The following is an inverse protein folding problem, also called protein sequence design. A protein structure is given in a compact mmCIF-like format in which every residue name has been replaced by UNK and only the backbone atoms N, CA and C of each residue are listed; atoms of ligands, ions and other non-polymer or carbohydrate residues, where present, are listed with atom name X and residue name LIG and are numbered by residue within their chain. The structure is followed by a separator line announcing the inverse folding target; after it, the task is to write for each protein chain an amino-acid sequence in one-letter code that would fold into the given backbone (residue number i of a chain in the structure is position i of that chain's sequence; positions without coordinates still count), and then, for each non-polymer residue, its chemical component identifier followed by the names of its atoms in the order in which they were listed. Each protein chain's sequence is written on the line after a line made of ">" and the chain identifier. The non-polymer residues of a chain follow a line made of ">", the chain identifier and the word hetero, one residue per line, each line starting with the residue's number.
data_IF_565741529533
#
_entry.id   IF_565741529533
#
_cell.length_a   1.000
_cell.length_b   1.000
_cell.length_c   1.000
_cell.angle_alpha   90.00
_cell.angle_beta   90.00
_cell.angle_gamma   90.00
#
_symmetry.space_group_name_H-M   'P 1'
#
loop_
_entity.id
_entity.type
_entity.pdbx_description
1 polymer ?
#
# COMPACT_ATOMS: atom_id res chain seq x y z
N UNK A 1 -3.97 -57.38 -39.40
CA UNK A 1 -3.89 -56.11 -39.11
C UNK A 1 -4.88 -55.63 -37.66
N UNK A 2 -3.70 -55.44 -36.56
CA UNK A 2 -4.36 -55.65 -35.54
C UNK A 2 -3.04 -55.35 -34.64
N UNK A 3 -3.58 -54.66 -33.49
CA UNK A 3 -3.12 -54.21 -31.97
C UNK A 3 -1.91 -52.31 -32.27
N UNK A 4 -2.52 -51.74 -32.49
CA UNK A 4 -1.77 -50.21 -32.29
C UNK A 4 -3.07 -49.15 -31.44
N UNK A 5 -3.97 -49.29 -31.19
CA UNK A 5 -4.96 -48.60 -31.19
C UNK A 5 -5.36 -48.31 -29.62
N UNK A 6 -4.83 -49.28 -28.80
CA UNK A 6 -5.49 -48.77 -27.29
C UNK A 6 -4.52 -48.51 -26.46
N UNK A 7 -2.81 -48.17 -26.45
CA UNK A 7 -2.01 -47.98 -25.78
C UNK A 7 -2.45 -45.99 -25.68
N UNK A 8 -3.06 -45.53 -27.00
CA UNK A 8 -3.44 -44.20 -27.08
C UNK A 8 -4.64 -43.59 -26.67
N UNK A 9 -5.50 -44.28 -26.69
CA UNK A 9 -6.84 -44.43 -25.94
C UNK A 9 -6.65 -43.66 -24.25
N UNK A 10 -6.26 -45.27 -23.80
CA UNK A 10 -5.80 -45.32 -22.32
C UNK A 10 -4.87 -43.88 -22.07
N UNK A 11 -4.17 -43.31 -22.92
CA UNK A 11 -3.49 -41.78 -22.27
C UNK A 11 -4.29 -40.89 -22.68
N UNK A 12 -4.68 -40.79 -23.58
CA UNK A 12 -5.97 -39.78 -23.59
C UNK A 12 -7.28 -39.68 -22.83
N UNK A 13 -7.29 -40.93 -22.23
CA UNK A 13 -8.52 -41.00 -21.14
C UNK A 13 -7.72 -40.52 -19.74
N UNK A 14 -6.77 -40.95 -19.56
CA UNK A 14 -6.22 -39.98 -18.43
C UNK A 14 -5.76 -38.88 -18.29
N UNK A 15 -5.67 -37.69 -19.33
CA UNK A 15 -5.29 -36.96 -19.62
C UNK A 15 -6.54 -36.08 -19.87
N UNK A 16 -8.15 -36.85 -19.95
CA UNK A 16 -9.31 -36.14 -19.88
C UNK A 16 -9.45 -36.47 -18.30
N UNK A 17 -9.66 -37.20 -17.87
CA UNK A 17 -9.41 -37.56 -16.20
C UNK A 17 -8.72 -36.41 -15.71
N UNK A 18 -7.64 -36.10 -15.85
CA UNK A 18 -6.57 -35.23 -15.41
C UNK A 18 -7.26 -33.36 -15.39
N UNK A 19 -7.48 -33.51 -16.84
CA UNK A 19 -8.50 -31.86 -17.13
C UNK A 19 -9.37 -32.15 -16.67
N UNK A 20 -10.21 -33.05 -16.33
CA UNK A 20 -11.81 -32.56 -15.59
C UNK A 20 -11.56 -32.49 -14.00
N UNK A 21 -10.66 -33.38 -13.87
CA UNK A 21 -10.17 -32.97 -12.14
C UNK A 21 -9.70 -31.69 -12.39
N UNK A 22 -8.73 -31.40 -12.87
CA UNK A 22 -7.82 -30.12 -12.70
C UNK A 22 -8.68 -28.61 -12.84
N UNK A 23 -9.82 -28.88 -13.64
CA UNK A 23 -10.71 -27.86 -13.84
C UNK A 23 -11.93 -27.52 -12.81
N UNK A 24 -12.25 -29.00 -12.06
CA UNK A 24 -12.99 -28.67 -10.97
C UNK A 24 -12.34 -27.93 -9.82
N UNK A 25 -10.91 -28.47 -9.09
CA UNK A 25 -9.95 -27.90 -8.84
C UNK A 25 -9.92 -26.66 -9.20
N UNK A 26 -9.86 -26.31 -10.06
CA UNK A 26 -9.79 -24.50 -10.61
C UNK A 26 -11.10 -23.73 -10.22
N UNK A 27 -12.51 -24.91 -10.45
CA UNK A 27 -13.72 -23.62 -9.98
C UNK A 27 -13.83 -23.58 -8.51
N UNK A 28 -13.22 -24.74 -7.70
CA UNK A 28 -13.39 -24.32 -6.03
C UNK A 28 -12.44 -23.33 -5.66
N UNK A 29 -11.43 -22.73 -6.17
CA UNK A 29 -10.42 -21.63 -6.01
C UNK A 29 -10.90 -20.55 -6.37
N UNK A 30 -11.05 -19.59 -4.90
CA UNK A 30 -11.14 -18.57 -4.82
C UNK A 30 -10.43 -17.25 -5.23
N UNK A 31 -10.51 -16.42 -6.48
CA UNK A 31 -9.30 -15.64 -7.02
C UNK A 31 -9.93 -14.14 -6.75
N UNK A 32 -8.69 -13.76 -5.81
CA UNK A 32 -8.57 -12.25 -5.41
C UNK A 32 -7.04 -11.43 -5.42
N UNK A 33 -7.93 -10.05 -6.00
CA UNK A 33 -6.93 -9.13 -6.77
C UNK A 33 -6.76 -8.15 -6.37
N UNK A 34 -5.58 -7.83 -6.09
CA UNK A 34 -4.99 -6.92 -5.43
C UNK A 34 -5.21 -5.57 -6.64
N UNK A 35 -5.25 -4.59 -6.48
CA UNK A 35 -5.22 -3.39 -7.07
C UNK A 35 -5.23 -1.91 -6.35
N UNK A 36 -4.68 -0.97 -6.67
CA UNK A 36 -4.12 0.29 -6.35
C UNK A 36 -3.28 0.54 -6.50
N UNK A 37 -2.99 2.49 -7.04
CA UNK A 37 -1.66 3.45 -7.65
C UNK A 37 -0.68 2.21 -6.62
N UNK A 38 0.53 3.11 -6.98
CA UNK A 38 2.26 2.90 -6.51
C UNK A 38 2.01 3.30 -5.54
N UNK A 39 3.18 2.41 -4.46
CA UNK A 39 3.23 2.59 -3.18
C UNK A 39 1.93 2.26 -2.11
N UNK A 40 0.81 2.33 -2.79
CA UNK A 40 -0.52 2.60 -1.97
C UNK A 40 -0.59 1.09 -0.29
N UNK A 41 0.17 -0.05 -0.71
CA UNK A 41 0.89 -1.17 0.44
C UNK A 41 0.14 -2.46 0.09
N UNK A 42 -0.24 -2.80 -1.27
CA UNK A 42 -0.70 -4.02 -1.96
C UNK A 42 0.27 -5.17 -1.62
N UNK A 43 1.36 -5.19 -2.19
CA UNK A 43 2.98 -5.71 -1.81
C UNK A 43 2.95 -5.97 -0.26
N UNK A 44 2.72 -5.37 0.44
CA UNK A 44 3.01 -5.78 1.85
C UNK A 44 1.78 -6.33 2.91
N UNK A 45 0.30 -5.95 1.86
CA UNK A 45 -0.87 -6.83 2.48
C UNK A 45 -0.16 -8.31 1.62
N UNK A 46 -0.01 -8.34 0.67
CA UNK A 46 0.21 -9.87 0.12
C UNK A 46 1.62 -10.37 0.50
N UNK A 47 2.45 -9.90 1.12
CA UNK A 47 3.69 -10.29 2.18
C UNK A 47 2.57 -11.21 3.78
N UNK A 48 2.19 -9.69 4.08
CA UNK A 48 0.96 -10.42 5.48
C UNK A 48 0.01 -11.52 4.97
N UNK A 49 -0.16 -12.01 4.43
CA UNK A 49 -1.19 -12.99 3.60
C UNK A 49 0.39 -14.42 3.89
N UNK A 50 1.02 -14.05 3.52
CA UNK A 50 2.13 -15.30 3.56
C UNK A 50 2.43 -15.48 5.10
N UNK A 51 2.35 -14.75 5.87
CA UNK A 51 2.92 -14.84 7.38
C UNK A 51 1.77 -14.83 8.11
N UNK A 52 0.48 -14.89 7.65
CA UNK A 52 -0.67 -15.09 8.25
C UNK A 52 -1.18 -16.23 7.97
N UNK A 53 -1.55 -16.48 6.62
CA UNK A 53 -1.77 -18.04 5.93
C UNK A 53 -0.91 -18.55 5.12
N UNK A 54 0.05 -18.60 5.24
CA UNK A 54 1.59 -19.39 3.91
C UNK A 54 2.48 -19.82 5.15
N UNK A 55 3.82 -20.29 4.97
CA UNK A 55 4.27 -20.83 5.71
C UNK A 55 5.36 -19.91 6.44
N UNK A 56 4.86 -18.74 6.43
CA UNK A 56 5.53 -17.42 6.63
C UNK A 56 6.90 -17.54 5.93
N UNK A 57 8.05 -16.68 6.60
CA UNK A 57 9.24 -16.36 5.71
C UNK A 57 10.38 -17.57 6.71
N UNK A 58 10.97 -17.90 6.05
CA UNK A 58 12.26 -18.83 6.72
C UNK A 58 13.71 -17.48 6.66
N UNK A 59 14.10 -18.57 7.74
CA UNK A 59 15.53 -17.25 7.94
C UNK A 59 16.30 -17.65 7.04
N UNK A 60 16.13 -18.07 5.86
CA UNK A 60 16.95 -18.10 4.29
C UNK A 60 15.98 -17.04 3.75
N UNK A 61 15.03 -16.67 3.40
CA UNK A 61 14.38 -15.93 2.93
C UNK A 61 14.02 -14.51 3.14
N UNK A 62 14.41 -14.10 4.60
CA UNK A 62 14.88 -13.02 5.38
C UNK A 62 16.12 -12.78 5.16
N UNK A 63 17.19 -13.89 5.06
CA UNK A 63 18.33 -13.49 5.14
C UNK A 63 18.33 -12.96 3.52
N UNK A 64 17.74 -13.49 2.49
CA UNK A 64 18.14 -12.66 1.43
C UNK A 64 17.62 -11.24 1.38
N UNK A 65 17.10 -10.69 2.24
CA UNK A 65 16.36 -9.40 2.01
C UNK A 65 17.53 -8.55 2.62
N UNK A 66 18.80 -8.68 3.29
CA UNK A 66 19.61 -8.10 3.49
C UNK A 66 20.19 -6.70 2.88
N UNK A 67 20.79 -7.25 1.16
CA UNK A 67 20.69 -6.03 0.55
C UNK A 67 19.95 -5.16 0.32
N UNK A 68 18.60 -5.84 0.05
CA UNK A 68 17.23 -4.77 -0.21
C UNK A 68 17.20 -3.54 0.98
N UNK A 69 16.95 -3.80 2.50
CA UNK A 69 16.97 -3.72 3.48
C UNK A 69 18.44 -2.13 3.76
N UNK A 70 19.64 -2.66 3.56
CA UNK A 70 20.57 -1.48 2.77
C UNK A 70 20.96 -1.28 1.95
N UNK A 71 20.34 -1.19 0.87
CA UNK A 71 19.92 0.03 0.02
C UNK A 71 18.55 1.09 0.07
N UNK A 72 17.86 0.46 0.51
CA UNK A 72 16.35 1.02 1.14
C UNK A 72 16.92 2.01 2.58
N UNK A 73 17.85 1.79 3.57
CA UNK A 73 18.31 2.35 4.21
C UNK A 73 19.56 3.94 3.69
N UNK A 74 20.51 3.37 2.75
CA UNK A 74 21.04 4.28 2.20
C UNK A 74 20.55 5.41 1.61
N UNK A 75 19.39 5.11 0.69
CA UNK A 75 19.29 5.42 -0.03
C UNK A 75 17.55 6.59 0.51
N UNK A 76 17.33 6.07 1.99
CA UNK A 76 16.34 7.10 2.77
C UNK A 76 17.69 8.13 2.90
N UNK A 77 18.81 7.98 3.37
CA UNK A 77 19.65 8.70 3.77
C UNK A 77 19.89 9.50 2.48
N UNK A 78 20.48 9.45 1.56
CA UNK A 78 21.00 10.20 0.43
C UNK A 78 19.76 11.34 0.23
N UNK A 79 18.39 10.71 0.04
CA UNK A 79 17.14 11.86 -0.46
C UNK A 79 16.90 12.58 0.39
N UNK A 80 17.54 12.73 2.23
CA UNK A 80 17.58 13.27 2.73
C UNK A 80 18.51 14.33 2.82
N UNK A 81 19.71 14.05 2.96
CA UNK A 81 21.15 14.63 2.68
C UNK A 81 21.00 15.71 1.50
N UNK A 82 20.30 15.13 0.66
CA UNK A 82 20.30 16.29 -0.78
C UNK A 82 18.86 16.87 -0.82
N UNK A 83 18.19 16.63 0.18
CA UNK A 83 16.38 17.48 0.31
C UNK A 83 17.11 18.85 1.53
N UNK A 84 17.44 18.23 2.68
CA UNK A 84 17.65 19.25 3.44
C UNK A 84 18.18 20.72 3.32
N UNK A 85 18.99 20.72 2.52
CA UNK A 85 19.87 22.27 2.19
C UNK A 85 19.19 23.06 1.20
N UNK A 86 18.02 22.06 0.48
CA UNK A 86 17.08 23.15 -0.55
C UNK A 86 15.82 23.45 0.61
N UNK A 87 15.65 22.98 1.49
CA UNK A 87 14.39 23.52 2.04
C UNK A 87 14.92 23.86 3.22
N UNK A 88 16.31 24.85 3.69
CA UNK A 88 16.91 25.54 3.78
C UNK A 88 17.33 25.47 5.38
N UNK A 89 17.59 23.69 5.38
CA UNK A 89 18.05 23.15 6.74
C UNK A 89 19.83 22.83 6.75
N UNK A 90 20.16 23.49 7.66
CA UNK A 90 22.09 23.09 7.49
C UNK A 90 22.59 21.51 8.50
N UNK A 91 22.76 21.06 7.20
CA UNK A 91 23.36 19.58 7.96
C UNK A 91 25.05 19.67 8.65
N UNK A 92 24.99 19.48 10.19
CA UNK A 92 26.08 19.67 10.96
C UNK A 92 27.38 18.50 10.85
N UNK A 93 26.38 17.05 10.50
CA UNK A 93 27.17 15.67 10.15
C UNK A 93 27.93 16.00 9.00
N UNK A 94 28.47 16.30 8.17
CA UNK A 94 29.00 17.03 6.95
C UNK A 94 30.13 15.53 6.45
N UNK A 95 31.25 14.99 7.69
CA UNK A 95 31.78 13.93 6.93
C UNK A 95 30.87 12.75 6.93
N UNK A 96 29.58 12.25 7.76
CA UNK A 96 29.18 11.41 7.46
C UNK A 96 28.38 11.30 6.64
N UNK A 97 27.79 12.73 5.72
CA UNK A 97 27.22 12.88 5.13
C UNK A 97 27.82 12.14 3.69
N UNK A 98 28.65 13.04 3.74
CA UNK A 98 29.99 12.77 2.15
C UNK A 98 30.05 11.37 1.54
N UNK A 99 30.48 10.76 3.64
CA UNK A 99 30.35 9.26 3.45
C UNK A 99 29.04 8.76 2.50
N UNK A 100 27.94 8.77 3.42
CA UNK A 100 26.81 7.86 3.02
C UNK A 100 26.60 8.30 1.59
N UNK A 101 27.38 9.69 0.86
CA UNK A 101 26.59 10.04 -0.22
C UNK A 101 27.61 9.51 -1.55
N UNK A 102 28.62 8.92 -0.69
CA UNK A 102 29.70 8.23 -2.13
C UNK A 102 29.47 6.63 -1.81
N UNK A 103 28.41 6.43 -0.79
CA UNK A 103 28.38 5.30 -0.94
C UNK A 103 27.63 4.46 -1.85
N UNK A 104 28.12 2.93 -2.62
CA UNK A 104 27.88 2.03 -3.52
C UNK A 104 26.71 1.33 -2.85
N UNK A 105 25.12 1.50 -3.25
CA UNK A 105 24.32 0.21 -2.99
C UNK A 105 25.11 -0.85 -2.63
N UNK A 106 25.86 -1.85 -2.10
CA UNK A 106 25.85 -3.19 -2.65
C UNK A 106 25.54 -3.87 -1.44
N UNK A 107 25.39 -5.41 -1.11
CA UNK A 107 24.90 -6.19 -0.40
C UNK A 107 25.61 -6.06 1.23
N UNK A 108 27.02 -5.76 1.23
CA UNK A 108 28.28 -6.20 2.17
C UNK A 108 28.39 -4.44 2.52
N UNK A 109 27.67 -3.30 2.30
CA UNK A 109 27.62 -1.78 2.16
C UNK A 109 27.09 -1.54 3.42
N UNK A 110 26.42 -2.24 4.36
CA UNK A 110 26.12 -1.94 5.69
C UNK A 110 27.07 -2.48 6.66
N UNK A 111 28.55 -2.16 6.84
CA UNK A 111 29.28 -2.41 7.94
C UNK A 111 29.17 -1.64 8.88
N UNK A 112 29.80 -1.38 10.43
CA UNK A 112 29.89 -1.15 11.39
C UNK A 112 30.32 0.51 11.48
N UNK A 113 31.09 0.99 10.43
CA UNK A 113 31.60 2.28 9.93
C UNK A 113 30.40 2.90 9.26
N UNK A 114 29.72 2.14 8.20
CA UNK A 114 28.24 2.59 7.31
C UNK A 114 27.41 3.01 8.67
N UNK A 115 27.03 2.22 9.22
CA UNK A 115 26.26 2.40 9.91
C UNK A 115 26.28 3.24 11.52
N UNK A 116 27.62 3.57 11.78
CA UNK A 116 27.71 4.81 12.77
C UNK A 116 27.82 5.80 11.79
N UNK A 117 27.85 6.45 10.81
CA UNK A 117 27.36 7.35 9.63
C UNK A 117 26.25 7.53 9.57
N UNK A 118 25.50 6.55 8.95
CA UNK A 118 24.21 6.38 8.80
C UNK A 118 23.41 7.04 10.09
N UNK A 119 23.48 6.64 11.17
CA UNK A 119 23.14 6.78 12.77
C UNK A 119 23.62 8.32 13.08
N UNK A 120 24.81 8.89 12.35
CA UNK A 120 25.02 10.22 12.96
C UNK A 120 24.11 10.71 12.06
N UNK A 121 23.81 10.99 10.58
CA UNK A 121 23.16 11.16 9.85
C UNK A 121 21.24 11.60 10.00
N UNK A 122 21.24 10.46 10.57
CA UNK A 122 19.84 10.72 11.21
C UNK A 122 19.56 10.76 12.13
N UNK A 123 20.27 11.18 13.55
CA UNK A 123 20.57 11.69 14.77
C UNK A 123 21.05 13.61 14.66
N UNK A 124 21.05 13.88 13.05
CA UNK A 124 21.48 15.62 13.06
C UNK A 124 20.21 16.01 12.66
N UNK A 125 19.90 17.34 13.30
CA UNK A 125 18.44 18.15 13.56
C UNK A 125 18.33 18.89 12.12
N UNK A 126 19.25 18.91 11.38
CA UNK A 126 18.91 19.54 9.78
C UNK A 126 18.03 18.15 8.60
N UNK A 127 18.30 17.18 9.34
CA UNK A 127 18.36 16.12 8.75
C UNK A 127 16.39 15.76 9.20
N UNK A 128 16.42 16.04 10.79
CA UNK A 128 15.62 15.26 11.38
C UNK A 128 14.26 16.66 11.13
N UNK A 129 14.75 17.79 10.37
CA UNK A 129 13.74 19.08 10.16
C UNK A 129 13.66 18.47 8.70
N UNK A 130 14.41 17.92 7.85
CA UNK A 130 13.71 17.59 6.54
C UNK A 130 13.24 16.47 6.22
N UNK A 131 13.02 15.66 7.52
CA UNK A 131 12.15 14.33 8.33
C UNK A 131 10.85 14.91 7.84
N UNK A 132 10.60 15.84 8.88
CA UNK A 132 9.01 16.53 8.77
C UNK A 132 9.18 17.24 8.01
N UNK A 133 9.63 17.62 7.05
CA UNK A 133 8.82 18.05 5.65
C UNK A 133 8.69 17.00 4.61
N UNK A 134 8.90 16.32 4.78
CA UNK A 134 9.18 14.52 4.16
C UNK A 134 7.99 14.79 2.55
N UNK A 135 6.98 15.22 2.68
CA UNK A 135 6.12 15.41 1.96
C UNK A 135 6.35 16.33 0.73
N UNK A 136 7.35 17.16 1.14
CA UNK A 136 7.78 18.31 0.02
C UNK A 136 8.61 17.28 -0.80
N UNK A 137 9.32 16.10 -0.83
CA UNK A 137 9.63 15.40 -1.93
C UNK A 137 9.92 14.31 -1.90
N UNK A 138 10.45 13.29 -2.63
CA UNK A 138 10.21 11.77 -2.77
C UNK A 138 10.52 10.65 -1.42
N UNK A 139 10.19 10.57 -0.74
CA UNK A 139 10.69 10.06 0.17
C UNK A 139 10.06 8.10 0.85
N UNK A 140 10.88 7.66 0.69
CA UNK A 140 9.99 5.81 1.19
C UNK A 140 9.84 5.85 2.78
N UNK A 141 8.41 5.59 2.49
CA UNK A 141 7.67 5.13 4.01
C UNK A 141 8.55 4.57 5.02
N UNK A 142 9.40 3.77 4.77
CA UNK A 142 10.47 2.81 5.43
C UNK A 142 11.72 3.63 6.02
N UNK A 143 11.84 5.01 5.66
CA UNK A 143 12.76 5.76 5.90
C UNK A 143 13.34 5.59 7.22
N UNK A 144 12.40 6.35 8.34
CA UNK A 144 12.54 6.29 10.14
C UNK A 144 12.72 5.14 10.26
N UNK A 145 11.93 4.44 10.07
CA UNK A 145 12.40 2.83 10.54
C UNK A 145 13.56 1.70 10.51
N UNK A 146 14.20 1.83 9.29
CA UNK A 146 15.27 1.99 8.72
C UNK A 146 16.43 2.58 9.19
N UNK A 147 16.99 3.89 9.01
CA UNK A 147 17.68 4.89 9.61
C UNK A 147 17.10 4.92 11.54
N UNK A 148 16.57 4.84 11.92
CA UNK A 148 16.85 4.79 13.34
C UNK A 148 17.68 2.82 14.02
N UNK A 149 17.55 2.01 13.20
CA UNK A 149 18.59 0.90 12.86
C UNK A 149 19.31 0.95 12.46
N UNK A 150 19.79 1.78 11.74
CA UNK A 150 21.18 1.43 10.91
C UNK A 150 21.88 0.29 11.42
N UNK A 151 22.31 0.73 13.35
CA UNK A 151 23.31 0.06 13.96
C UNK A 151 22.61 -1.74 13.99
N UNK A 152 21.70 -1.38 14.27
CA UNK A 152 20.74 -3.28 14.71
C UNK A 152 21.73 -3.85 13.12
N UNK A 153 21.00 -3.38 12.24
CA UNK A 153 21.44 -3.69 10.43
C UNK A 153 22.84 -4.60 10.42
N UNK A 154 23.63 -3.84 10.81
CA UNK A 154 24.94 -3.85 11.04
C UNK A 154 25.84 -5.07 11.77
N UNK A 155 25.07 -5.50 13.08
CA UNK A 155 25.18 -6.44 13.85
C UNK A 155 25.89 -8.16 12.82
N UNK A 156 27.10 -8.45 13.45
CA UNK A 156 27.09 -9.85 12.88
C UNK A 156 26.43 -10.69 13.12
N UNK A 157 25.65 -11.13 12.35
CA UNK A 157 24.70 -12.54 11.91
C UNK A 157 23.82 -11.94 12.02
N UNK A 158 23.02 -10.44 11.80
CA UNK A 158 21.71 -10.36 11.42
C UNK A 158 20.94 -10.53 10.30
N UNK A 159 19.73 -11.30 11.30
CA UNK A 159 18.75 -11.81 10.20
C UNK A 159 17.43 -10.63 10.18
N UNK A 160 17.21 -10.26 8.87
CA UNK A 160 16.15 -9.25 9.03
C UNK A 160 14.76 -10.01 9.50
N UNK A 161 13.93 -9.05 10.62
CA UNK A 161 12.87 -9.55 11.05
C UNK A 161 11.21 -9.54 9.96
N UNK A 162 10.25 -10.12 10.41
CA UNK A 162 9.30 -10.41 9.48
C UNK A 162 8.68 -8.66 9.52
N UNK A 163 9.07 -8.40 10.40
CA UNK A 163 8.64 -6.61 10.24
C UNK A 163 9.35 -5.90 9.57
N UNK A 164 10.85 -6.43 9.13
CA UNK A 164 11.79 -5.82 8.03
C UNK A 164 11.48 -6.31 6.87
N UNK A 165 10.89 -7.19 6.63
CA UNK A 165 10.51 -7.89 5.52
C UNK A 165 9.21 -7.21 4.85
N UNK A 166 8.62 -6.85 5.67
CA UNK A 166 6.99 -6.25 5.20
C UNK A 166 7.56 -5.25 4.73
N UNK A 167 8.38 -3.75 5.59
CA UNK A 167 8.43 -2.66 5.08
C UNK A 167 9.48 -2.58 4.04
N UNK A 168 10.00 -3.36 4.18
CA UNK A 168 11.47 -3.24 2.93
C UNK A 168 10.79 -2.94 1.71
N UNK A 169 11.41 -1.75 0.98
CA UNK A 169 10.84 -1.41 -0.72
C UNK A 169 11.27 -2.45 -1.12
N UNK A 170 10.44 -3.03 -2.48
CA UNK A 170 10.83 -4.31 -3.27
C UNK A 170 9.71 -3.59 -4.49
N UNK A 171 10.38 -3.26 -5.71
CA UNK A 171 9.54 -2.59 -7.28
C UNK A 171 8.73 -3.71 -7.49
N UNK A 172 7.48 -3.88 -7.25
CA UNK A 172 6.76 -4.80 -8.17
C UNK A 172 6.79 -4.65 -9.35
N UNK A 173 7.39 -5.73 -10.36
CA UNK A 173 7.38 -5.97 -11.59
C UNK A 173 6.46 -7.02 -12.24
N UNK A 174 5.50 -6.79 -13.13
CA UNK A 174 4.46 -8.20 -13.35
C UNK A 174 3.25 -8.48 -12.24
N UNK A 175 3.11 -9.75 -12.26
CA UNK A 175 1.89 -10.27 -12.05
C UNK A 175 2.69 -11.35 -10.76
N UNK A 176 2.15 -11.92 -9.50
CA UNK A 176 2.52 -12.69 -8.52
C UNK A 176 1.48 -13.40 -8.20
N UNK A 177 0.81 -14.59 -8.31
CA UNK A 177 0.51 -14.79 -7.19
C UNK A 177 0.83 -16.06 -6.08
N UNK A 178 0.12 -16.09 -5.65
CA UNK A 178 0.08 -17.36 -4.52
C UNK A 178 -0.95 -18.08 -3.75
N UNK A 179 -1.23 -19.19 -3.90
CA UNK A 179 -2.20 -20.21 -3.46
C UNK A 179 -2.44 -20.28 -1.53
N UNK A 180 -3.17 -19.69 -1.02
CA UNK A 180 -3.65 -19.64 0.40
C UNK A 180 -4.52 -20.86 0.54
N UNK A 181 -4.99 -21.08 1.96
CA UNK A 181 -5.63 -22.30 2.51
C UNK A 181 -6.02 -20.88 3.48
N UNK A 182 -7.65 -20.37 3.13
CA UNK A 182 -7.82 -19.31 4.25
C UNK A 182 -9.88 -19.42 4.12
N UNK A 183 -10.01 -19.89 5.96
CA UNK A 183 -11.31 -20.50 5.60
C UNK A 183 -11.77 -21.22 5.15
N UNK A 184 -10.54 -22.82 5.39
CA UNK A 184 -10.60 -24.15 4.94
C UNK A 184 -10.75 -23.82 3.20
N UNK A 185 -10.70 -22.32 2.69
CA UNK A 185 -11.00 -22.45 1.30
C UNK A 185 -9.91 -22.38 0.14
N UNK A 186 -9.54 -23.14 -0.64
CA UNK A 186 -8.51 -22.42 -1.58
C UNK A 186 -8.24 -21.00 -2.08
N UNK A 187 -7.43 -20.26 -1.86
CA UNK A 187 -7.60 -18.38 -2.29
C UNK A 187 -6.60 -18.43 -2.64
N UNK A 188 -6.50 -17.87 -3.82
CA UNK A 188 -5.65 -17.56 -5.09
C UNK A 188 -5.10 -16.22 -5.05
N UNK A 189 -4.26 -15.63 -4.50
CA UNK A 189 -4.03 -14.23 -5.01
C UNK A 189 -3.11 -13.47 -5.52
N UNK A 190 -3.51 -12.94 -6.11
CA UNK A 190 -3.10 -11.68 -7.33
C UNK A 190 -1.98 -10.58 -6.86
N UNK A 191 -0.99 -10.34 -6.54
CA UNK A 191 -0.46 -8.91 -6.21
C UNK A 191 0.44 -8.72 -7.86
N UNK A 192 -0.35 -7.21 -7.98
CA UNK A 192 0.33 -6.77 -9.54
C UNK A 192 1.04 -5.19 -9.19
N UNK A 193 2.07 -4.52 -10.59
CA UNK A 193 2.71 -3.70 -10.07
C UNK A 193 1.56 -2.51 -9.89
N UNK A 194 1.90 -1.36 -8.90
CA UNK A 194 1.15 -0.17 -9.33
C UNK A 194 1.43 0.83 -9.79
N UNK A 195 2.25 0.87 -10.24
CA UNK A 195 2.81 2.04 -10.70
C UNK A 195 2.50 2.13 -12.28
N UNK A 196 1.99 3.25 -12.88
CA UNK A 196 1.62 3.50 -14.20
C UNK A 196 2.03 2.58 -15.34
N UNK A 197 3.49 2.31 -15.64
CA UNK A 197 3.66 1.71 -16.28
C UNK A 197 3.68 -0.03 -15.84
N UNK A 198 3.09 -0.34 -14.93
CA UNK A 198 2.99 -1.75 -14.74
C UNK A 198 1.05 -1.92 -15.21
N UNK A 199 0.41 -0.38 -15.07
CA UNK A 199 -0.99 -0.86 -15.35
C UNK A 199 -1.29 -1.79 -16.48
N UNK A 200 -0.42 -1.54 -17.56
CA UNK A 200 -0.87 -2.15 -19.41
C UNK A 200 -1.12 -3.91 -18.94
N UNK A 201 -0.37 -4.13 -17.64
CA UNK A 201 -0.63 -5.72 -17.31
C UNK A 201 -1.97 -6.16 -16.50
N UNK A 202 -2.30 -5.53 -16.11
CA UNK A 202 -3.38 -5.61 -15.02
C UNK A 202 -4.86 -6.28 -15.86
N UNK A 203 -4.79 -6.19 -17.55
CA UNK A 203 -5.91 -7.25 -17.80
C UNK A 203 -5.43 -8.35 -18.13
N UNK A 204 -4.17 -9.43 -17.57
CA UNK A 204 -3.69 -10.18 -17.81
C UNK A 204 -3.88 -11.35 -16.52
N UNK A 205 -4.52 -10.12 -15.21
CA UNK A 205 -5.10 -10.93 -14.62
C UNK A 205 -6.34 -10.79 -14.11
N UNK A 206 -7.43 -10.31 -14.82
CA UNK A 206 -8.42 -10.07 -14.34
C UNK A 206 -9.50 -11.19 -14.69
N UNK A 207 -9.10 -12.22 -15.67
CA UNK A 207 -10.02 -13.46 -16.00
C UNK A 207 -10.07 -14.22 -14.71
N UNK A 208 -11.60 -14.51 -14.01
CA UNK A 208 -12.01 -15.47 -13.24
C UNK A 208 -11.79 -15.17 -12.05
N UNK A 209 -11.51 -13.37 -11.83
CA UNK A 209 -11.35 -13.04 -10.46
C UNK A 209 -12.60 -13.23 -9.62
N UNK A 210 -12.66 -13.82 -8.83
CA UNK A 210 -13.97 -13.26 -7.73
C UNK A 210 -14.06 -12.29 -7.03
N UNK A 211 -13.50 -11.65 -6.54
CA UNK A 211 -13.45 -10.55 -5.92
C UNK A 211 -12.22 -9.49 -6.33
N UNK A 212 -12.87 -8.32 -5.84
CA UNK A 212 -10.87 -6.87 -5.58
C UNK A 212 -11.28 -6.64 -4.60
N UNK A 213 -9.56 -6.41 -3.98
CA UNK A 213 -9.55 -5.60 -3.27
C UNK A 213 -8.28 -4.19 -3.65
N UNK A 214 -9.10 -3.31 -3.86
CA UNK A 214 -8.40 -1.95 -3.94
C UNK A 214 -7.88 -0.95 -2.74
N UNK A 215 -6.17 -1.17 -2.70
CA UNK A 215 -5.77 -0.36 -2.00
C UNK A 215 -5.27 0.72 -2.29
N UNK A 216 -5.60 1.90 -0.89
CA UNK A 216 -5.14 3.15 -0.84
C UNK A 216 -4.78 3.51 0.06
N UNK A 217 -3.25 4.20 -0.22
CA UNK A 217 -2.78 4.71 1.14
C UNK A 217 -3.46 6.41 1.42
N UNK A 218 -4.47 6.43 2.50
CA UNK A 218 -5.02 7.64 3.02
C UNK A 218 -3.69 8.91 3.39
N UNK A 219 -2.60 7.99 4.04
CA UNK A 219 -1.36 9.00 4.33
C UNK A 219 -1.16 10.18 3.22
N UNK A 220 -1.54 10.02 2.31
CA UNK A 220 -0.32 10.16 0.80
C UNK A 220 -1.63 11.75 0.47
N UNK A 221 -2.35 11.79 1.20
CA UNK A 221 -3.16 13.25 0.50
C UNK A 221 -2.24 14.63 0.41
N UNK A 222 -1.33 14.53 1.26
CA UNK A 222 -0.40 15.67 0.93
C UNK A 222 1.50 15.65 0.22
N UNK A 223 0.84 14.67 -0.57
CA UNK A 223 1.87 14.09 -1.61
C UNK A 223 1.51 14.01 -2.94
N UNK A 224 2.62 14.33 -4.15
CA UNK A 224 2.48 14.19 -5.41
C UNK A 224 3.34 12.64 -6.03
N UNK A 225 2.91 12.43 -7.32
CA UNK A 225 3.14 11.72 -7.87
C UNK A 225 4.99 11.76 -7.73
N UNK A 226 5.32 10.05 -8.02
CA UNK A 226 6.76 9.93 -8.69
C UNK A 226 7.36 10.54 -9.79
N UNK A 227 5.86 9.72 -10.62
CA UNK A 227 5.96 9.54 -12.03
C UNK A 227 5.16 10.95 -13.06
N UNK A 228 5.17 11.50 -11.81
CA UNK A 228 4.29 13.03 -12.09
C UNK A 228 3.95 14.36 -10.92
N UNK A 229 4.89 15.07 -10.48
CA UNK A 229 5.16 15.71 -9.45
C UNK A 229 3.76 17.06 -9.46
N UNK A 230 3.07 17.18 -11.00
CA UNK A 230 1.72 18.09 -10.68
C UNK A 230 0.47 17.32 -10.04
N UNK A 231 0.71 16.03 -10.01
CA UNK A 231 -0.77 15.42 -9.20
C UNK A 231 -0.50 14.82 -8.11
N UNK A 232 -1.36 15.11 -7.28
CA UNK A 232 -1.59 14.38 -5.84
C UNK A 232 -1.94 13.09 -6.13
N UNK A 233 -1.06 11.99 -5.22
CA UNK A 233 -1.37 10.57 -4.97
C UNK A 233 -2.71 10.12 -4.72
N UNK A 234 -3.40 10.77 -3.82
CA UNK A 234 -5.39 10.46 -3.48
C UNK A 234 -5.47 10.89 -4.77
N UNK A 235 -5.29 12.09 -5.49
CA UNK A 235 -6.72 12.35 -6.65
C UNK A 235 -6.31 10.90 -7.57
N UNK A 236 -5.06 10.25 -8.09
CA UNK A 236 -4.93 9.45 -9.49
C UNK A 236 -5.29 8.67 -8.22
N UNK A 237 -5.45 7.85 -7.19
CA UNK A 237 -6.19 6.94 -6.55
C UNK A 237 -7.46 6.95 -6.75
N UNK A 238 -8.05 7.81 -6.57
CA UNK A 238 -9.19 8.23 -6.60
C UNK A 238 -10.12 8.02 -7.93
N UNK A 239 -8.99 8.72 -9.04
CA UNK A 239 -9.50 8.46 -10.07
C UNK A 239 -9.33 7.04 -11.27
N UNK A 240 -8.52 6.32 -10.25
CA UNK A 240 -7.86 4.92 -10.21
C UNK A 240 -8.89 4.27 -10.20
N UNK A 241 -9.44 4.34 -8.78
CA UNK A 241 -10.72 3.75 -8.68
C UNK A 241 -12.05 3.77 -9.42
N UNK A 242 -12.17 5.24 -9.65
CA UNK A 242 -13.46 5.57 -10.52
C UNK A 242 -13.66 4.62 -11.60
N UNK A 243 -12.36 4.61 -12.31
CA UNK A 243 -11.78 3.60 -13.44
C UNK A 243 -12.15 1.91 -13.61
N UNK A 244 -11.53 1.54 -11.85
CA UNK A 244 -12.03 0.66 -11.78
C UNK A 244 -13.18 -0.13 -11.45
N UNK A 245 -13.66 1.09 -10.21
CA UNK A 245 -15.61 0.69 -10.39
C UNK A 245 -16.34 0.41 -11.64
N UNK A 246 -15.80 1.51 -12.78
CA UNK A 246 -16.48 1.49 -13.83
C UNK A 246 -16.19 0.45 -14.87
N UNK A 247 -15.34 -0.49 -14.56
CA UNK A 247 -14.42 -1.67 -15.43
C UNK A 247 -15.81 -2.35 -15.90
N UNK A 248 -16.16 -2.82 -16.82
CA UNK A 248 -16.62 -4.17 -17.84
C UNK A 248 -16.56 -5.34 -17.14
N UNK A 249 -14.83 -5.67 -16.45
CA UNK A 249 -14.50 -6.51 -15.84
C UNK A 249 -15.06 -6.34 -14.04
N UNK A 250 -15.41 -5.88 -13.71
CA UNK A 250 -15.86 -5.69 -12.53
C UNK A 250 -16.94 -5.51 -11.95
N UNK A 251 -17.64 -4.56 -12.99
CA UNK A 251 -19.43 -4.60 -12.92
C UNK A 251 -20.54 -5.19 -11.76
N UNK A 252 -20.02 -6.22 -12.50
CA UNK A 252 -20.75 -7.65 -11.46
C UNK A 252 -19.62 -7.79 -9.88
N UNK A 253 -18.74 -7.77 -9.56
CA UNK A 253 -17.24 -8.60 -8.99
C UNK A 253 -17.84 -7.49 -7.40
N UNK A 254 -17.13 -7.86 -6.30
CA UNK A 254 -17.60 -7.03 -5.05
C UNK A 254 -16.12 -6.45 -5.18
N UNK A 255 -16.13 -5.25 -4.60
CA UNK A 255 -15.07 -4.72 -4.64
C UNK A 255 -14.99 -4.60 -2.73
N UNK A 256 -13.62 -4.58 -2.35
CA UNK A 256 -12.92 -4.37 -0.84
C UNK A 256 -12.06 -3.40 -1.05
N UNK A 257 -12.21 -1.78 -0.92
CA UNK A 257 -11.09 -1.21 -0.66
C UNK A 257 -11.36 -0.63 0.87
N UNK A 258 -9.94 -1.17 0.71
CA UNK A 258 -8.75 -0.95 2.16
C UNK A 258 -8.55 0.77 2.24
N UNK A 259 -8.34 1.35 2.69
CA UNK A 259 -8.18 2.78 3.27
C UNK A 259 -6.88 2.23 4.23
N UNK A 260 -5.88 2.38 3.58
CA UNK A 260 -4.36 2.04 3.59
C UNK A 260 -3.52 3.12 4.73
N UNK A 261 -2.33 2.79 5.49
CA UNK A 261 -1.50 3.29 5.96
C UNK A 261 -2.07 4.66 7.14
N UNK A 262 -3.69 3.79 7.92
CA UNK A 262 -4.04 4.76 8.94
C UNK A 262 -3.25 5.27 9.83
N UNK A 263 -1.94 4.38 10.25
CA UNK A 263 -1.04 4.41 11.06
C UNK A 263 0.04 5.94 10.90
N UNK A 264 0.22 6.17 9.60
CA UNK A 264 0.92 7.23 8.98
C UNK A 264 -0.16 8.49 9.20
N UNK A 265 -1.37 8.15 8.88
CA UNK A 265 -2.40 8.73 8.79
C UNK A 265 -2.44 9.83 9.95
N UNK A 266 -2.86 8.88 10.83
CA UNK A 266 -2.58 9.37 12.59
C UNK A 266 -1.62 10.28 12.65
N UNK A 267 -0.30 9.94 12.34
CA UNK A 267 0.96 10.61 12.56
C UNK A 267 1.04 11.56 11.84
N UNK A 268 0.64 12.06 10.66
CA UNK A 268 0.63 13.22 9.91
C UNK A 268 -0.44 14.73 10.43
N UNK A 269 -1.93 14.10 11.20
CA UNK A 269 -2.68 14.91 11.74
C UNK A 269 -2.19 15.05 12.93
N UNK A 270 -1.36 13.95 13.96
CA UNK A 270 -0.72 14.41 14.88
C UNK A 270 0.26 15.68 15.05
N UNK A 271 0.91 15.40 13.53
CA UNK A 271 2.15 16.90 13.99
C UNK A 271 1.62 18.30 12.80
N UNK A 272 0.25 17.79 12.80
CA UNK A 272 -0.69 19.45 12.79
C UNK A 272 -0.75 19.63 11.11
N UNK A 273 -0.74 18.68 10.09
CA UNK A 273 -0.33 18.71 8.62
C UNK A 273 -2.02 18.61 8.16
N UNK A 274 -2.25 19.74 7.92
CA UNK A 274 -4.00 19.68 7.42
C UNK A 274 -4.36 18.65 6.51
N UNK A 275 -5.59 17.94 6.09
CA UNK A 275 -6.06 17.52 5.19
C UNK A 275 -6.68 18.78 4.07
N UNK A 276 -5.10 19.63 3.46
CA UNK A 276 -5.34 20.87 2.71
C UNK A 276 -4.63 20.96 1.98
N UNK A 277 -4.71 21.11 0.78
CA UNK A 277 -3.87 21.46 -0.37
C UNK A 277 -2.20 20.92 -0.39
N UNK A 278 -2.14 20.56 -1.81
CA UNK A 278 -0.46 20.42 -2.23
C UNK A 278 -0.19 21.15 -2.82
N UNK A 279 1.05 21.92 -2.63
CA UNK A 279 1.73 22.73 -3.50
C UNK A 279 1.59 22.43 -4.90
N UNK A 280 1.13 22.96 -5.83
CA UNK A 280 1.31 22.75 -7.43
C UNK A 280 2.72 23.10 -7.79
N UNK A 281 3.09 22.39 -9.01
CA UNK A 281 4.61 22.73 -8.80
C UNK A 281 5.06 24.52 -9.34
N UNK A 282 4.15 25.05 -9.70
CA UNK A 282 3.89 26.46 -10.00
C UNK A 282 4.80 27.07 -8.13
N UNK A 283 4.64 26.48 -7.36
CA UNK A 283 4.56 27.02 -5.57
C UNK A 283 6.04 26.93 -5.56
N UNK A 284 6.87 25.64 -5.72
CA UNK A 284 8.05 24.43 -5.34
C UNK A 284 9.31 25.76 -6.21
N UNK A 285 8.84 26.08 -7.75
CA UNK A 285 9.66 26.81 -8.43
C UNK A 285 9.71 28.78 -7.84
N UNK A 286 8.38 28.61 -6.91
CA UNK A 286 8.45 30.19 -6.63
C UNK A 286 9.17 30.20 -5.06
N UNK A 287 8.84 29.29 -4.66
CA UNK A 287 9.30 29.52 -3.05
C UNK A 287 10.94 29.56 -2.55
N UNK A 288 11.94 30.27 -3.31
CA UNK A 288 13.36 30.10 -2.97
C UNK A 288 13.45 30.27 -1.66
N UNK A 289 12.77 30.10 -0.34
CA UNK A 289 13.23 30.54 0.81
C UNK A 289 12.10 29.22 1.66
N UNK A 290 11.94 28.91 3.12
CA UNK A 290 11.53 28.50 4.14
C UNK A 290 10.20 29.23 3.73
N UNK A 291 9.05 28.36 3.43
CA UNK A 291 7.43 28.77 3.75
C UNK A 291 7.08 28.55 5.05
N UNK A 292 7.24 29.63 6.00
CA UNK A 292 6.35 29.60 6.97
C UNK A 292 4.48 29.58 6.75
N UNK A 293 4.04 28.35 7.37
CA UNK A 293 2.92 28.08 7.03
C UNK A 293 1.72 28.52 7.71
N UNK A 294 2.64 29.58 8.69
CA UNK A 294 1.16 30.46 9.20
C UNK A 294 1.11 31.72 8.53
N UNK A 295 1.91 32.11 7.52
CA UNK A 295 1.52 33.15 6.41
C UNK A 295 1.56 33.02 5.30
N UNK A 296 0.88 32.61 4.78
CA UNK A 296 0.16 32.21 3.01
C UNK A 296 -1.35 32.65 3.33
N UNK A 297 -0.85 33.84 3.12
CA UNK A 297 -2.31 34.84 2.90
C UNK A 297 -2.99 34.68 1.81
N UNK A 298 -3.85 34.19 1.37
CA UNK A 298 -4.91 33.50 0.76
C UNK A 298 -4.95 35.03 0.09
N UNK A 299 -4.73 35.20 -1.12
CA UNK A 299 -5.10 35.49 -2.28
C UNK A 299 -6.20 34.93 -2.99
N UNK A 300 -7.36 34.46 -2.65
CA UNK A 300 -8.32 34.32 -3.26
C UNK A 300 -8.27 33.93 -5.10
N UNK A 301 -6.83 33.36 -5.71
CA UNK A 301 -7.45 32.77 -7.20
C UNK A 301 -6.99 31.33 -7.09
N UNK A 302 -6.57 30.65 -5.90
CA UNK A 302 -6.14 29.44 -6.17
C UNK A 302 -7.30 28.36 -5.53
N UNK A 303 -8.10 27.12 -5.70
CA UNK A 303 -8.72 26.61 -4.68
C UNK A 303 -8.43 26.06 -4.02
N UNK A 304 -8.44 25.88 -2.99
CA UNK A 304 -8.11 24.85 -2.07
C UNK A 304 -8.37 23.40 -2.17
N UNK A 305 -7.59 22.16 -2.33
CA UNK A 305 -8.02 21.14 -2.81
C UNK A 305 -8.79 20.51 -1.20
N UNK A 306 -9.74 19.15 -1.33
CA UNK A 306 -10.46 19.41 -0.22
C UNK A 306 -11.15 20.38 0.55
N UNK A 307 -11.74 21.19 -0.53
CA UNK A 307 -12.33 22.70 0.01
C UNK A 307 -13.31 22.41 1.06
N UNK A 308 -14.09 21.29 0.92
CA UNK A 308 -15.10 20.64 2.10
C UNK A 308 -14.57 20.25 3.00
N UNK A 309 -13.53 19.86 3.55
CA UNK A 309 -13.49 19.54 4.75
C UNK A 309 -12.84 20.55 5.70
N UNK A 310 -13.66 20.85 6.93
CA UNK A 310 -13.28 21.95 7.66
C UNK A 310 -13.25 21.12 9.20
N UNK A 311 -12.86 20.08 8.66
CA UNK A 311 -11.92 19.30 10.39
C UNK A 311 -10.39 19.78 10.68
N UNK A 312 -10.32 19.55 11.91
CA UNK A 312 -9.57 19.93 12.87
C UNK A 312 -7.95 18.79 12.59
N UNK A 313 -6.49 19.15 12.96
CA UNK A 313 -5.51 18.56 13.66
C UNK A 313 -5.76 17.88 14.30
N UNK A 314 -5.08 16.54 14.88
CA UNK A 314 -5.01 16.40 16.07
C UNK A 314 -3.47 17.14 16.97
N UNK A 315 -3.21 17.56 16.13
CA UNK A 315 -2.18 19.32 16.87
C UNK A 315 -2.58 19.42 18.12
N UNK A 316 -1.34 18.95 19.48
CA UNK A 316 -1.76 19.76 20.33
C UNK A 316 -2.36 18.88 21.58
N UNK A 317 -2.94 17.76 21.12
CA UNK A 317 -3.53 16.64 21.80
C UNK A 317 -2.80 15.97 22.06
N UNK A 318 -3.22 15.59 23.23
CA UNK A 318 -2.67 14.31 24.28
C UNK A 318 -3.37 13.18 23.85
N UNK A 319 -2.76 11.98 23.19
CA UNK A 319 -3.38 11.10 22.63
C UNK A 319 -4.22 10.15 23.56
N UNK A 320 -3.67 9.99 25.07
CA UNK A 320 -4.14 9.36 26.29
C UNK A 320 -5.23 10.09 27.00
N UNK A 321 -5.01 11.26 27.47
CA UNK A 321 -5.97 12.32 28.18
C UNK A 321 -6.75 13.31 27.46
N UNK A 322 -7.11 13.08 25.99
CA UNK A 322 -7.99 13.66 25.13
C UNK A 322 -8.23 12.79 24.25
N UNK A 323 -8.13 11.35 24.49
CA UNK A 323 -8.47 10.32 24.26
C UNK A 323 -9.87 9.80 23.27
N UNK A 324 -10.93 10.68 23.78
CA UNK A 324 -12.66 11.01 23.12
C UNK A 324 -12.49 11.94 21.98
N UNK A 325 -11.73 12.86 22.06
CA UNK A 325 -10.87 13.82 20.74
C UNK A 325 -10.42 13.70 19.81
N UNK A 326 -9.21 13.02 20.09
CA UNK A 326 -8.26 12.60 19.08
C UNK A 326 -8.74 11.47 18.83
N UNK A 327 -10.03 10.44 18.96
CA UNK A 327 -10.66 9.81 18.37
C UNK A 327 -11.65 9.92 17.38
N UNK A 328 -12.33 11.29 17.61
CA UNK A 328 -13.70 11.70 17.06
C UNK A 328 -12.93 12.32 16.21
N UNK A 329 -12.04 13.62 16.11
CA UNK A 329 -11.26 13.89 15.14
C UNK A 329 -10.42 13.04 13.80
N UNK A 330 -10.17 11.96 14.45
CA UNK A 330 -9.18 10.56 13.41
C UNK A 330 -10.17 10.31 13.01
N UNK A 331 -11.18 10.12 13.76
CA UNK A 331 -12.88 9.37 12.84
C UNK A 331 -13.33 10.02 11.99
N UNK A 332 -13.60 11.46 12.27
CA UNK A 332 -14.20 12.70 11.18
C UNK A 332 -13.48 12.75 9.79
N UNK A 333 -12.34 12.42 9.63
CA UNK A 333 -10.84 12.57 8.71
C UNK A 333 -10.96 11.40 8.43
N UNK A 334 -11.24 10.24 8.50
CA UNK A 334 -11.29 8.64 8.28
C UNK A 334 -12.31 9.11 7.59
N UNK A 335 -13.61 9.01 7.81
CA UNK A 335 -14.86 9.06 7.17
C UNK A 335 -14.54 10.10 6.07
N UNK A 336 -14.27 10.88 5.90
CA UNK A 336 -13.97 12.15 4.69
C UNK A 336 -13.40 10.89 3.58
N UNK A 337 -12.31 10.65 3.83
CA UNK A 337 -11.86 9.95 2.98
C UNK A 337 -12.57 8.31 2.48
N UNK A 338 -13.53 7.99 2.89
CA UNK A 338 -14.72 7.11 3.12
C UNK A 338 -15.40 7.26 1.98
N UNK A 339 -15.71 9.01 1.90
CA UNK A 339 -17.00 9.56 1.55
C UNK A 339 -16.12 9.74 -0.17
N UNK A 340 -15.37 10.27 0.20
CA UNK A 340 -14.51 10.82 -1.13
C UNK A 340 -14.38 9.80 -2.54
N UNK A 341 -14.38 8.06 -2.07
CA UNK A 341 -14.09 7.49 -2.85
C UNK A 341 -15.39 6.75 -2.86
N UNK A 342 -16.45 6.48 -2.09
CA UNK A 342 -17.52 6.13 -1.87
C UNK A 342 -18.51 6.63 -3.24
N UNK A 343 -18.36 8.53 -3.24
CA UNK A 343 -18.39 9.01 -4.34
C UNK A 343 -18.35 8.99 -5.50
N UNK A 344 -17.16 8.34 -5.83
CA UNK A 344 -16.42 7.84 -7.31
C UNK A 344 -17.47 6.59 -7.08
N UNK A 345 -18.17 5.52 -6.49
CA UNK A 345 -18.64 4.56 -7.02
C UNK A 345 -19.84 5.30 -7.78
N UNK A 346 -20.04 4.29 -9.14
CA UNK A 346 -21.04 5.14 -10.32
C UNK A 346 -22.83 4.67 -9.52
N UNK A 347 -23.65 5.32 -9.81
CA UNK A 347 -25.01 5.30 -9.06
C UNK A 347 -25.77 3.72 -10.44
N UNK A 348 -25.38 2.68 -9.78
CA UNK A 348 -26.81 1.67 -10.61
C UNK A 348 -27.26 1.14 -10.37
N UNK A 349 -27.97 1.90 -9.52
CA UNK A 349 -29.47 1.77 -8.96
C UNK A 349 -30.40 0.67 -9.90
N UNK A 350 -30.13 1.60 -11.57
CA UNK A 350 -30.82 1.35 -12.41
C UNK A 350 -30.34 0.05 -13.64
N UNK A 351 -29.27 -0.60 -13.19
CA UNK A 351 -28.65 -1.59 -14.52
C UNK A 351 -28.60 -2.90 -13.97
N UNK A 352 -29.47 -3.18 -12.94
CA UNK A 352 -29.64 -4.26 -12.16
C UNK A 352 -28.12 -5.25 -11.56
N UNK A 353 -27.00 -4.56 -11.76
CA UNK A 353 -26.18 -4.63 -11.31
C UNK A 353 -25.02 -3.85 -10.42
N UNK A 354 -25.47 -4.30 -9.11
CA UNK A 354 -24.27 -3.04 -7.83
C UNK A 354 -23.25 -4.27 -7.31
N UNK A 355 -21.85 -3.60 -8.13
CA UNK A 355 -20.92 -4.52 -6.99
C UNK A 355 -20.38 -3.26 -6.23
N UNK A 356 -20.84 -4.01 -4.91
CA UNK A 356 -20.73 -4.31 -3.22
C UNK A 356 -19.73 -3.55 -3.42
N UNK A 357 -19.58 -2.68 -3.06
CA UNK A 357 -18.19 -1.77 -2.32
C UNK A 357 -18.30 -1.32 -0.89
N UNK A 358 -17.22 -2.26 -0.22
CA UNK A 358 -17.20 -2.65 1.25
C UNK A 358 -15.83 -1.74 1.80
N UNK A 359 -15.91 -0.72 2.47
CA UNK A 359 -14.47 0.09 2.78
C UNK A 359 -14.52 -0.05 4.30
N UNK A 360 -13.40 -0.58 4.59
CA UNK A 360 -12.29 -0.76 5.36
C UNK A 360 -11.16 0.24 5.96
N UNK A 361 -10.43 0.44 6.87
CA UNK A 361 -9.36 1.03 7.55
C UNK A 361 -8.32 0.59 7.84
N UNK A 362 -7.00 0.61 7.35
CA UNK A 362 -6.06 -0.70 7.86
C UNK A 362 -4.58 -0.25 7.57
N UNK A 363 -3.60 -0.75 8.50
CA UNK A 363 -2.30 -0.79 8.53
C UNK A 363 -1.84 -2.11 8.16
N UNK A 364 -1.37 -2.56 7.12
CA UNK A 364 -0.68 -3.41 6.01
C UNK A 364 -0.14 -4.11 7.23
N UNK A 365 1.05 -2.87 7.87
CA UNK A 365 2.02 -3.56 8.07
C UNK A 365 1.70 -4.33 9.75
N UNK A 366 0.54 -3.79 10.36
CA UNK A 366 -0.38 -4.75 11.13
C UNK A 366 -0.23 -5.85 11.07
N UNK A 367 0.11 -6.67 11.47
CA UNK A 367 -0.21 -8.30 11.81
C UNK A 367 -2.03 -8.56 11.92
N UNK A 368 -2.28 -8.03 13.41
CA UNK A 368 -3.80 -8.46 13.94
C UNK A 368 -4.84 -7.33 13.01
N UNK A 369 -4.35 -6.32 12.91
CA UNK A 369 -5.42 -5.26 12.15
C UNK A 369 -5.55 -6.19 10.88
N UNK A 370 -4.84 -6.72 10.27
CA UNK A 370 -5.05 -7.53 8.93
C UNK A 370 -5.47 -8.41 8.74
N UNK A 371 -5.30 -9.46 9.94
CA UNK A 371 -6.35 -10.72 10.21
C UNK A 371 -7.66 -10.04 10.93
N UNK A 372 -8.04 -9.45 11.39
CA UNK A 372 -9.11 -8.75 11.64
C UNK A 372 -10.00 -8.25 10.48
N UNK A 373 -9.22 -7.58 9.80
CA UNK A 373 -9.62 -7.25 8.20
C UNK A 373 -9.95 -8.08 7.68
N UNK A 374 -9.67 -9.32 7.24
CA UNK A 374 -9.39 -10.72 6.73
C UNK A 374 -11.16 -11.55 7.12
N UNK A 375 -11.24 -11.89 8.54
CA UNK A 375 -12.65 -12.36 9.01
C UNK A 375 -13.57 -10.97 8.60
N UNK A 376 -13.22 -9.94 8.99
CA UNK A 376 -14.52 -8.93 8.40
C UNK A 376 -14.77 -8.94 6.86
N UNK A 377 -14.03 -8.94 5.88
CA UNK A 377 -14.22 -9.63 4.67
C UNK A 377 -14.90 -11.10 4.62
N UNK A 378 -14.68 -12.29 5.40
CA UNK A 378 -15.05 -13.33 5.04
C UNK A 378 -16.31 -14.06 4.51
N UNK A 379 -17.44 -13.17 5.10
CA UNK A 379 -18.67 -13.01 3.72
C UNK A 379 -19.03 -12.64 2.59
N UNK A 380 -17.88 -12.05 2.08
CA UNK A 380 -18.09 -10.89 1.01
C UNK A 380 -16.31 -12.12 -0.01
N UNK A 381 -15.93 -12.29 0.87
CA UNK A 381 -14.99 -13.57 0.03
C UNK A 381 -15.98 -14.77 -0.47
N UNK A 382 -16.36 -15.38 0.68
CA UNK A 382 -16.59 -16.84 0.44
C UNK A 382 -18.45 -16.68 -0.25
N UNK A 383 -19.01 -15.43 -0.36
CA UNK A 383 -19.98 -15.49 -0.68
C UNK A 383 -20.80 -16.06 -2.40
N UNK A 384 -19.64 -16.07 -2.71
CA UNK A 384 -19.65 -16.27 -4.86
C UNK A 384 -19.74 -17.33 -4.10
N UNK A 385 -19.16 -18.23 -3.37
CA UNK A 385 -19.17 -20.18 -3.54
C UNK A 385 -20.45 -20.36 -2.52
N UNK A 386 -20.67 -19.60 -1.97
CA UNK A 386 -22.04 -19.96 -1.27
C UNK A 386 -23.20 -19.82 -2.49
N UNK A 387 -23.42 -18.79 -3.07
CA UNK A 387 -24.05 -18.65 -4.21
C UNK A 387 -24.03 -19.75 -5.51
N UNK A 388 -22.74 -20.19 -5.55
CA UNK A 388 -22.58 -21.44 -6.90
C UNK A 388 -22.93 -22.68 -6.01
N UNK A 389 -22.60 -22.83 -4.89
CA UNK A 389 -23.17 -24.08 -4.47
C UNK A 389 -24.44 -24.25 -4.54
N UNK A 390 -25.35 -23.46 -4.52
CA UNK A 390 -26.92 -23.32 -4.13
C UNK A 390 -27.72 -23.13 -2.94
N UNK A 391 -26.67 -22.78 -1.71
CA UNK A 391 -26.95 -22.59 -0.40
C UNK A 391 -27.27 -21.37 -0.49
N UNK A 392 -27.44 -20.35 -1.25
CA UNK A 392 -27.94 -18.88 -1.27
C UNK A 392 -28.57 -18.52 -2.36
N UNK A 393 -29.82 -18.19 -1.86
CA UNK A 393 -30.77 -18.14 -3.42
C UNK A 393 -30.47 -16.58 -4.10
N UNK A 394 -30.00 -16.92 -5.65
CA UNK A 394 -29.95 -15.19 -6.23
C UNK A 394 -30.26 -13.68 -5.62
N UNK A 395 -31.35 -13.43 -4.64
CA UNK A 395 -31.38 -12.63 -4.33
C UNK A 395 -32.18 -12.50 -2.86
N UNK A 396 -31.12 -11.89 -2.39
CA UNK A 396 -30.97 -11.75 -0.60
C UNK A 396 -29.79 -10.42 0.22
N UNK A 397 -29.89 -9.41 -0.33
CA UNK A 397 -29.32 -8.55 0.56
C UNK A 397 -30.33 -7.01 0.11
N UNK A 398 -31.43 -7.54 0.16
CA UNK A 398 -32.12 -5.87 0.42
C UNK A 398 -32.96 -6.62 1.99
N UNK A 399 -32.58 -5.44 3.17
CA UNK A 399 -33.19 -5.38 4.16
C UNK A 399 -32.49 -6.60 5.55
N UNK A 400 -30.95 -5.34 5.87
CA UNK A 400 -30.83 -5.43 7.11
C UNK A 400 -29.27 -4.71 7.04
N UNK A 401 -28.70 -3.67 6.58
CA UNK A 401 -27.55 -2.82 7.09
C UNK A 401 -28.38 -1.42 7.06
#
# INVERSE_FOLDING_TARGET
>A
MGICASATDATTSKIDQAMMTSGRQEEEKIKLLLLGAGQSGKSTLFKQMKVLFGAGFSDKERAAMRPVIAANTIAAAKTLIENAPRLGFDIDNTDASDEVMAAVADPDCLDDTMAENLAAVWSDTGIQSAFAHRSEFQLEDCASYFLSRAKKQAEPGYIPTVDDVLRARVRTTGIVSELYTIFDTPIEMYDVGGQRNERKKWIHAFDGVNALIFVAAISEYDQVLLEDESRNRIDEALELFEDIAESKFFKKKPIMLFLNKCDLFEEKLAAGIPIRYVPDAADAAAAGGAVDVDDVAFDGRKAARFPHFDGETLEGLDKEADAEEWTARLEEAKEFFRQEFLGRVPDRTVEGAINPVSVRFSTATDKDNVKFLFENCKEIILGENLRNSGFMAADGLEDDL
#
